data_IF_275656602506
#
_entry.id   IF_275656602506
#
_cell.length_a   1.000
_cell.length_b   1.000
_cell.length_c   1.000
_cell.angle_alpha   90.00
_cell.angle_beta   90.00
_cell.angle_gamma   90.00
#
_symmetry.space_group_name_H-M   'P 1'
#
loop_
_entity.id
_entity.type
_entity.pdbx_description
1 polymer ?
#
# COMPACT_ATOMS: atom_id res chain seq x y z
N UNK A 1 15.15 -9.38 -24.44
CA UNK A 1 15.45 -9.49 -22.90
C UNK A 1 14.43 -9.24 -21.76
N UNK A 2 14.19 -7.74 -21.51
CA UNK A 2 13.21 -7.69 -20.29
C UNK A 2 11.85 -7.96 -20.42
N UNK A 3 11.00 -8.94 -21.78
CA UNK A 3 10.24 -9.46 -21.41
C UNK A 3 10.37 -10.57 -20.87
N UNK A 4 11.12 -11.37 -21.09
CA UNK A 4 11.43 -12.72 -20.67
C UNK A 4 12.14 -12.60 -19.37
N UNK A 5 12.51 -11.76 -18.83
CA UNK A 5 12.76 -11.50 -17.36
C UNK A 5 11.59 -11.24 -16.42
N UNK A 6 10.79 -10.40 -16.63
CA UNK A 6 9.28 -10.34 -16.58
C UNK A 6 8.38 -11.65 -16.38
N UNK A 7 8.27 -12.79 -17.39
CA UNK A 7 8.03 -13.60 -17.42
C UNK A 7 8.01 -14.44 -16.24
N UNK A 8 9.56 -14.73 -16.40
CA UNK A 8 10.44 -15.47 -15.44
C UNK A 8 9.74 -15.29 -14.00
N UNK A 9 9.87 -13.97 -13.64
CA UNK A 9 9.90 -13.64 -12.66
C UNK A 9 8.47 -14.02 -12.02
N UNK A 10 7.18 -13.82 -12.94
CA UNK A 10 5.61 -13.93 -12.97
C UNK A 10 5.71 -15.61 -12.79
N UNK A 11 6.26 -16.22 -12.97
CA UNK A 11 5.98 -17.57 -13.61
C UNK A 11 6.37 -17.94 -11.85
N UNK A 12 7.89 -17.74 -11.30
CA UNK A 12 8.65 -18.07 -9.86
C UNK A 12 7.33 -17.33 -8.90
N UNK A 13 7.10 -16.32 -9.05
CA UNK A 13 6.03 -16.27 -8.08
C UNK A 13 4.74 -17.23 -8.44
N UNK A 14 4.26 -17.70 -9.37
CA UNK A 14 3.05 -18.42 -9.36
C UNK A 14 3.30 -20.20 -8.81
N UNK A 15 4.56 -20.51 -9.12
CA UNK A 15 4.95 -21.81 -8.43
C UNK A 15 5.13 -21.41 -7.07
N UNK A 16 5.15 -20.64 -6.62
CA UNK A 16 5.17 -20.28 -4.91
C UNK A 16 4.02 -20.49 -4.44
N UNK A 17 2.93 -19.77 -5.07
CA UNK A 17 1.74 -19.48 -4.41
C UNK A 17 0.66 -21.07 -4.34
N UNK A 18 1.40 -21.50 -5.87
CA UNK A 18 0.63 -23.15 -5.62
C UNK A 18 1.11 -24.21 -4.75
N UNK A 19 1.49 -23.97 -3.94
CA UNK A 19 2.29 -24.51 -2.24
C UNK A 19 1.54 -24.54 -1.31
N UNK A 20 0.03 -23.78 -0.99
CA UNK A 20 -0.49 -23.75 -0.19
C UNK A 20 -1.17 -25.06 0.28
N UNK A 21 -0.17 -26.43 0.80
CA UNK A 21 -0.86 -27.51 1.23
C UNK A 21 -1.59 -27.43 2.85
N UNK A 22 -2.83 -27.11 2.89
CA UNK A 22 -3.66 -26.68 4.26
C UNK A 22 -3.51 -27.78 4.85
N UNK A 23 -2.62 -28.08 5.85
CA UNK A 23 -2.44 -28.84 7.56
C UNK A 23 -1.48 -28.49 7.81
N UNK A 24 -1.29 -27.98 9.18
CA UNK A 24 -1.26 -28.11 10.58
C UNK A 24 -0.89 -27.02 11.49
N UNK A 25 -1.41 -27.13 12.35
CA UNK A 25 -1.40 -26.45 13.60
C UNK A 25 0.12 -26.28 14.78
N UNK A 26 1.01 -25.37 14.16
CA UNK A 26 1.26 -24.78 14.78
C UNK A 26 2.55 -23.35 14.19
N UNK A 27 2.54 -22.37 14.59
CA UNK A 27 2.67 -21.14 14.16
C UNK A 27 3.11 -20.28 13.12
N UNK A 28 2.51 -19.57 12.57
CA UNK A 28 3.38 -18.76 11.63
C UNK A 28 2.66 -18.91 10.33
N UNK A 29 1.43 -18.83 9.90
CA UNK A 29 0.69 -19.09 8.44
C UNK A 29 0.72 -17.79 7.47
N UNK A 30 1.47 -18.04 6.77
CA UNK A 30 1.52 -16.93 5.57
C UNK A 30 0.43 -15.98 5.38
N UNK A 31 0.34 -14.53 5.21
CA UNK A 31 -0.81 -14.11 5.80
C UNK A 31 -1.20 -12.91 4.17
N UNK A 32 -2.69 -13.27 3.63
CA UNK A 32 -3.04 -12.13 2.69
C UNK A 32 -4.01 -10.75 3.25
N UNK A 33 -3.73 -9.81 2.97
CA UNK A 33 -4.90 -9.64 3.62
C UNK A 33 -5.02 -8.39 2.23
N UNK A 34 -6.30 -8.36 1.79
CA UNK A 34 -7.12 -6.66 1.66
C UNK A 34 -7.48 -6.24 2.52
N UNK A 35 -7.32 -4.63 1.55
CA UNK A 35 -7.52 -3.36 3.06
C UNK A 35 -8.42 -2.08 2.11
N UNK A 36 -9.35 -1.50 2.62
CA UNK A 36 -9.88 -1.08 2.64
C UNK A 36 -8.80 0.68 2.92
N UNK A 37 -8.67 1.76 2.68
CA UNK A 37 -7.65 2.89 2.91
C UNK A 37 -8.79 4.07 2.95
N UNK A 38 -8.55 4.63 3.86
CA UNK A 38 -8.84 6.29 4.32
C UNK A 38 -7.12 7.14 4.35
N UNK A 39 -7.16 8.54 3.89
CA UNK A 39 -5.73 8.62 3.68
C UNK A 39 -6.67 10.59 4.01
N UNK A 40 -5.89 11.05 5.20
CA UNK A 40 -5.63 12.30 5.51
C UNK A 40 -3.96 12.80 5.00
N UNK A 41 -3.86 13.59 3.91
CA UNK A 41 -2.87 14.43 3.75
C UNK A 41 -2.44 15.29 4.95
N UNK A 42 -0.68 15.45 4.63
CA UNK A 42 -0.37 16.12 5.43
C UNK A 42 0.24 17.29 5.25
N UNK A 43 -0.25 17.86 3.58
CA UNK A 43 0.18 18.88 2.87
C UNK A 43 -0.95 19.64 2.49
N UNK A 44 -0.73 20.55 1.92
CA UNK A 44 -1.84 21.90 1.60
C UNK A 44 -2.50 21.37 0.38
N UNK A 45 -2.03 20.42 -0.70
CA UNK A 45 -2.33 19.95 -1.89
C UNK A 45 -3.87 19.02 -2.16
N UNK A 46 -4.40 18.64 -0.98
CA UNK A 46 -5.35 17.31 -0.83
C UNK A 46 -6.13 17.36 0.54
N UNK A 47 -7.36 17.37 0.27
CA UNK A 47 -8.26 17.37 1.55
C UNK A 47 -8.25 15.74 2.23
N UNK A 48 -8.15 14.74 1.46
CA UNK A 48 -8.73 13.53 1.32
C UNK A 48 -8.23 12.23 0.21
N UNK A 49 -8.29 11.51 0.73
CA UNK A 49 -7.60 9.83 -0.35
C UNK A 49 -8.33 8.72 0.53
N UNK A 50 -8.36 7.95 -0.64
CA UNK A 50 -8.70 6.56 -0.12
C UNK A 50 -8.46 5.96 -1.46
N UNK A 51 -8.46 4.21 -0.82
CA UNK A 51 -8.01 3.17 -1.94
C UNK A 51 -8.35 1.79 -1.41
N UNK A 52 -7.25 1.19 -1.93
CA UNK A 52 -7.65 -0.49 -2.16
C UNK A 52 -6.15 -0.91 -1.92
N UNK A 53 -5.98 -1.77 -1.06
CA UNK A 53 -4.40 -2.23 -0.29
C UNK A 53 -4.80 -3.56 -0.57
N UNK A 54 -3.43 -4.28 -1.59
CA UNK A 54 -2.88 -5.66 -0.57
C UNK A 54 -1.78 -5.96 0.17
N UNK A 55 -1.92 -6.93 1.32
CA UNK A 55 -0.78 -6.63 2.03
C UNK A 55 -0.27 -8.46 2.18
N UNK A 56 0.96 -8.55 1.85
CA UNK A 56 1.09 -10.10 2.03
C UNK A 56 2.10 -10.09 3.70
N UNK A 57 1.99 -10.77 4.55
CA UNK A 57 2.82 -10.98 5.72
C UNK A 57 3.27 -12.51 5.92
N UNK A 58 4.46 -12.43 5.49
CA UNK A 58 5.36 -14.07 5.38
C UNK A 58 6.16 -13.77 6.88
N UNK A 59 5.79 -14.73 7.58
CA UNK A 59 6.27 -14.56 9.38
C UNK A 59 7.91 -15.72 9.03
N UNK A 60 8.70 -15.11 10.12
CA UNK A 60 10.08 -15.54 10.34
C UNK A 60 10.74 -15.30 12.06
N UNK A 61 9.71 -15.19 12.73
CA UNK A 61 9.76 -15.37 13.99
C UNK A 61 9.07 -15.50 14.40
N UNK A 62 8.68 -15.67 15.36
CA UNK A 62 6.65 -16.03 16.21
C UNK A 62 6.23 -14.52 16.50
N UNK A 63 7.30 -13.90 16.74
CA UNK A 63 6.32 -11.95 16.56
C UNK A 63 7.04 -11.34 15.28
N UNK A 64 7.48 -11.69 14.69
CA UNK A 64 8.07 -10.73 13.79
C UNK A 64 7.66 -11.72 12.44
N UNK A 65 7.09 -11.06 11.28
CA UNK A 65 7.26 -10.91 9.93
C UNK A 65 7.70 -9.77 8.58
N UNK A 66 8.00 -10.33 7.63
CA UNK A 66 8.52 -9.78 6.36
C UNK A 66 6.91 -9.34 6.07
N UNK A 67 6.99 -7.95 5.66
CA UNK A 67 5.91 -7.62 4.53
C UNK A 67 6.06 -6.93 3.65
N UNK A 68 5.24 -7.61 2.45
CA UNK A 68 4.97 -6.72 1.17
C UNK A 68 3.63 -6.08 0.90
N UNK A 69 3.47 -4.44 0.46
CA UNK A 69 2.33 -4.22 0.64
C UNK A 69 1.92 -3.41 -0.98
N UNK A 70 0.93 -3.58 -1.46
CA UNK A 70 1.17 -2.95 -3.53
C UNK A 70 -0.68 -2.75 -3.06
N UNK A 71 -1.12 -1.25 -3.77
CA UNK A 71 -2.36 -1.11 -4.36
C UNK A 71 -2.19 0.27 -4.55
N UNK A 72 -3.78 0.65 -4.50
CA UNK A 72 -4.31 2.13 -5.20
C UNK A 72 -4.82 3.29 -4.98
N UNK A 73 -4.47 4.19 -4.64
CA UNK A 73 -5.12 5.21 -3.44
C UNK A 73 -5.30 6.23 -4.63
N UNK A 74 -6.72 6.80 -4.18
CA UNK A 74 -6.87 8.35 -5.09
C UNK A 74 -7.00 9.44 -4.06
N UNK A 75 -6.23 10.24 -4.58
CA UNK A 75 -6.34 11.94 -3.69
C UNK A 75 -7.24 12.86 -4.24
N UNK A 76 -7.88 13.66 -3.65
CA UNK A 76 -8.89 14.33 -3.81
C UNK A 76 -8.82 15.81 -3.78
N UNK A 77 -8.25 16.19 -5.23
CA UNK A 77 -7.75 17.61 -4.79
C UNK A 77 -8.46 19.02 -3.93
N UNK A 78 -7.68 20.20 -3.21
CA UNK A 78 -8.71 21.13 -2.67
C UNK A 78 -9.31 21.99 -3.75
N UNK A 79 -10.57 21.92 -3.94
CA UNK A 79 -11.10 23.03 -4.26
C UNK A 79 -10.50 24.67 -4.00
N UNK A 80 -9.54 24.74 -4.78
CA UNK A 80 -9.29 26.28 -4.13
C UNK A 80 -9.98 27.08 -5.37
N UNK A 81 -10.63 28.49 -5.26
CA UNK A 81 -11.44 29.08 -6.55
C UNK A 81 -10.42 29.14 -7.43
N UNK A 82 -10.15 29.12 -8.62
CA UNK A 82 -9.50 29.55 -9.70
C UNK A 82 -8.25 28.89 -10.03
N UNK A 83 -8.20 27.94 -9.40
CA UNK A 83 -7.04 26.44 -9.83
C UNK A 83 -7.04 25.16 -10.36
N UNK A 84 -7.56 24.53 -11.29
CA UNK A 84 -7.44 23.66 -12.11
C UNK A 84 -6.96 22.56 -11.49
N UNK A 85 -7.92 21.44 -10.36
CA UNK A 85 -7.81 20.76 -9.44
C UNK A 85 -6.98 19.57 -9.98
N UNK A 86 -5.95 19.00 -9.95
CA UNK A 86 -5.40 18.02 -10.39
C UNK A 86 -5.78 16.29 -9.46
N UNK A 87 -6.31 15.39 -9.73
CA UNK A 87 -6.76 14.43 -9.19
C UNK A 87 -5.30 13.09 -9.58
N UNK A 88 -5.06 12.99 -8.02
CA UNK A 88 -3.75 12.23 -7.77
C UNK A 88 -4.05 10.46 -7.43
N UNK A 89 -3.27 9.61 -8.70
CA UNK A 89 -3.60 7.83 -8.24
C UNK A 89 -2.03 7.88 -7.58
N UNK A 90 -1.84 7.20 -6.71
CA UNK A 90 -0.54 6.45 -6.47
C UNK A 90 -0.91 5.28 -6.28
N UNK A 91 0.25 4.73 -6.79
CA UNK A 91 0.18 3.13 -6.85
C UNK A 91 1.66 2.87 -5.98
N UNK A 92 1.37 2.69 -4.38
CA UNK A 92 2.55 2.04 -3.44
C UNK A 92 3.36 1.29 -3.77
N UNK A 93 4.32 0.57 -3.82
CA UNK A 93 5.23 -0.89 -3.93
C UNK A 93 6.32 -1.08 -2.07
N UNK A 94 5.46 -1.61 -1.40
CA UNK A 94 6.55 -1.28 -0.32
C UNK A 94 6.79 -2.50 0.12
N UNK A 95 7.90 -2.96 0.73
CA UNK A 95 8.42 -3.90 1.52
C UNK A 95 8.88 -3.55 3.18
N UNK A 96 8.72 -4.21 3.83
CA UNK A 96 8.88 -4.29 5.78
C UNK A 96 9.38 -5.36 6.60
N UNK A 97 8.73 -4.66 7.59
CA UNK A 97 8.93 -5.70 8.93
C UNK A 97 7.47 -5.36 9.81
N UNK A 98 6.83 -6.42 9.94
CA UNK A 98 5.86 -6.28 11.25
C UNK A 98 6.59 -6.80 12.70
N UNK A 99 6.62 -6.35 13.42
CA UNK A 99 6.35 -6.83 15.06
C UNK A 99 5.65 -6.86 15.92
N UNK A 100 5.28 -8.12 16.43
CA UNK A 100 3.42 -8.36 17.13
C UNK A 100 4.29 -7.85 18.60
N UNK A 101 3.77 -7.02 19.17
CA UNK A 101 4.20 -6.51 20.43
C UNK A 101 3.29 -7.43 21.36
N UNK A 102 1.95 -7.98 20.85
CA UNK A 102 1.66 -9.32 21.83
C UNK A 102 1.17 -10.03 20.55
N UNK A 103 0.18 -10.70 20.72
CA UNK A 103 -0.67 -11.81 20.18
C UNK A 103 -1.93 -10.92 19.44
N UNK A 104 -1.90 -9.75 19.43
CA UNK A 104 -2.90 -9.23 18.89
C UNK A 104 -2.56 -7.68 18.06
N UNK A 105 -1.39 -7.00 19.18
CA UNK A 105 -1.48 -5.53 18.33
C UNK A 105 0.04 -6.09 18.10
N UNK A 106 0.34 -5.06 16.67
CA UNK A 106 1.91 -4.98 16.12
C UNK A 106 1.92 -3.58 15.73
N UNK A 107 3.60 -3.50 15.57
CA UNK A 107 4.40 -1.82 14.80
C UNK A 107 4.16 -2.57 13.36
N UNK A 108 4.95 -2.04 12.80
CA UNK A 108 5.35 -2.01 11.13
C UNK A 108 5.77 -0.70 10.56
N UNK A 109 7.10 -1.05 9.80
CA UNK A 109 7.65 -0.34 9.22
C UNK A 109 8.01 -0.85 8.06
N UNK A 110 7.47 -0.31 6.97
CA UNK A 110 7.65 -0.51 5.05
C UNK A 110 8.60 1.17 4.98
N UNK A 111 9.10 0.14 3.52
CA UNK A 111 10.13 1.48 2.74
C UNK A 111 10.36 0.95 1.40
N UNK A 112 10.16 1.46 0.41
CA UNK A 112 9.98 1.53 -1.09
C UNK A 112 9.82 2.54 -1.93
N UNK A 113 8.69 2.45 -3.28
CA UNK A 113 8.51 3.00 -4.29
C UNK A 113 7.28 3.46 -4.43
N UNK A 114 6.50 5.24 -4.36
CA UNK A 114 5.10 4.86 -5.31
C UNK A 114 5.01 5.48 -6.58
N UNK A 115 4.55 4.83 -7.15
CA UNK A 115 4.01 5.58 -9.02
C UNK A 115 2.91 6.25 -8.63
N UNK A 116 3.28 8.11 -8.44
CA UNK A 116 2.22 8.63 -8.52
C UNK A 116 1.76 9.07 -10.21
N UNK A 117 0.58 9.02 -10.57
CA UNK A 117 -0.32 9.76 -11.34
C UNK A 117 -1.06 10.72 -11.21
N UNK A 118 -0.78 11.92 -11.53
CA UNK A 118 -1.31 13.07 -11.58
C UNK A 118 -2.25 13.38 -13.20
N UNK A 119 -3.79 13.63 -13.02
CA UNK A 119 -4.19 13.68 -14.34
C UNK A 119 -4.88 15.56 -14.02
N UNK A 120 -4.81 16.21 -15.18
CA UNK A 120 -5.01 17.55 -15.25
C UNK A 120 -5.85 17.57 -17.02
N UNK A 121 -7.32 18.31 -17.03
CA UNK A 121 -7.06 18.71 -17.89
C UNK A 121 -6.47 19.78 -19.16
N UNK A 122 -6.56 19.31 -20.20
CA UNK A 122 -5.66 20.18 -21.21
C UNK A 122 -6.39 20.95 -22.18
N UNK A 123 -5.19 22.08 -21.73
CA UNK A 123 -6.16 23.37 -22.22
C UNK A 123 -5.66 23.41 -23.82
N UNK A 124 -5.45 22.78 -24.24
CA UNK A 124 -6.05 22.40 -26.17
C UNK A 124 -6.73 21.54 -26.43
N UNK A 125 -6.86 20.90 -26.22
CA UNK A 125 -8.01 19.71 -26.51
C UNK A 125 -9.35 18.97 -25.42
N UNK A 126 -9.94 18.66 -25.70
CA UNK A 126 -11.31 17.66 -24.69
C UNK A 126 -10.71 16.31 -23.97
N UNK A 127 -9.21 15.96 -24.21
CA UNK A 127 -8.46 14.99 -23.28
C UNK A 127 -7.95 15.44 -22.15
N UNK A 128 -7.82 14.53 -21.31
CA UNK A 128 -7.22 14.67 -20.19
C UNK A 128 -5.49 14.17 -20.46
N UNK A 129 -4.61 14.69 -19.80
CA UNK A 129 -3.68 14.66 -20.41
C UNK A 129 -2.77 14.10 -18.54
N UNK A 130 -1.65 13.03 -18.40
CA UNK A 130 -0.87 12.85 -17.85
C UNK A 130 0.69 12.61 -17.34
N UNK A 131 0.79 13.03 -16.30
CA UNK A 131 2.19 12.89 -15.61
C UNK A 131 2.37 11.95 -14.52
N UNK A 132 3.39 11.11 -14.83
CA UNK A 132 3.96 10.10 -13.55
C UNK A 132 5.23 10.58 -13.35
N UNK A 133 5.09 9.93 -11.60
CA UNK A 133 6.86 10.51 -11.23
C UNK A 133 6.74 9.46 -10.19
N UNK A 134 8.29 8.60 -10.03
CA UNK A 134 8.02 7.68 -9.19
C UNK A 134 9.12 8.24 -7.85
N UNK A 135 8.50 8.18 -6.60
CA UNK A 135 9.08 8.38 -5.52
C UNK A 135 9.54 7.48 -4.54
N UNK A 136 10.44 7.56 -3.54
CA UNK A 136 10.88 7.00 -2.40
C UNK A 136 9.80 7.38 -1.40
N UNK A 137 9.58 6.20 -0.92
CA UNK A 137 8.69 6.07 -0.24
C UNK A 137 8.77 5.26 0.92
N UNK A 138 8.39 5.74 2.24
CA UNK A 138 8.91 5.41 3.68
C UNK A 138 7.11 5.20 4.43
N UNK A 139 7.10 4.38 5.46
CA UNK A 139 5.68 4.28 5.91
C UNK A 139 5.97 3.41 7.47
N UNK A 140 5.16 3.66 8.69
CA UNK A 140 5.39 3.35 9.84
C UNK A 140 4.02 3.52 10.33
N UNK A 141 3.43 2.32 11.26
CA UNK A 141 2.22 2.44 11.93
C UNK A 141 1.96 1.51 13.11
N UNK A 142 0.89 1.13 13.77
CA UNK A 142 0.72 0.30 14.18
C UNK A 142 -0.78 -0.45 13.93
N UNK A 143 -1.14 -1.72 14.78
CA UNK A 143 -2.53 -2.22 14.20
C UNK A 143 -3.09 -2.97 14.52
N UNK A 144 -3.58 -4.00 14.62
CA UNK A 144 -4.79 -4.94 15.24
C UNK A 144 -5.12 -6.29 14.65
N UNK A 145 -4.34 -7.59 14.85
CA UNK A 145 -4.85 -8.75 14.26
C UNK A 145 -6.42 -9.10 15.27
N UNK A 146 -7.40 -8.73 14.89
CA UNK A 146 -8.65 -8.79 15.18
C UNK A 146 -9.36 -10.41 14.35
N UNK A 147 -8.95 -11.80 14.24
CA UNK A 147 -8.97 -12.86 13.96
C UNK A 147 -8.54 -12.25 12.44
N UNK A 148 -9.80 -12.70 11.17
CA UNK A 148 -9.46 -11.63 10.05
C UNK A 148 -9.54 -10.88 10.14
N UNK A 149 -10.22 -10.13 10.82
CA UNK A 149 -10.08 -8.28 10.62
C UNK A 149 -8.46 -7.49 11.22
N UNK A 150 -7.95 -7.00 10.38
CA UNK A 150 -6.77 -5.93 10.78
C UNK A 150 -6.76 -4.76 10.79
N UNK A 151 -7.47 -3.77 11.64
CA UNK A 151 -6.95 -2.44 11.56
C UNK A 151 -6.06 -1.97 11.92
N UNK A 152 -5.26 -0.98 10.96
CA UNK A 152 -4.11 -0.03 11.06
C UNK A 152 -4.18 1.21 10.78
N UNK A 153 -3.19 2.03 11.45
CA UNK A 153 -3.39 3.35 11.51
C UNK A 153 -1.39 3.47 11.08
N UNK A 154 -1.17 4.32 9.98
CA UNK A 154 0.13 4.26 9.32
C UNK A 154 0.27 5.80 8.98
N UNK A 155 1.28 6.03 8.97
CA UNK A 155 1.85 7.39 8.61
C UNK A 155 2.81 7.16 7.66
N UNK A 156 2.69 7.81 6.03
CA UNK A 156 3.14 7.20 4.78
C UNK A 156 3.95 8.39 4.30
N UNK A 157 4.86 8.77 4.56
CA UNK A 157 6.00 9.56 3.62
C UNK A 157 6.54 9.53 2.08
N UNK A 158 6.04 10.73 1.10
CA UNK A 158 7.07 10.21 -0.05
C UNK A 158 7.55 11.77 -0.59
N UNK A 159 8.26 11.96 -0.89
CA UNK A 159 9.23 13.19 -1.30
C UNK A 159 8.88 14.41 -0.53
N UNK A 160 8.34 15.15 -0.82
CA UNK A 160 7.82 16.35 -0.59
C UNK A 160 6.08 16.02 0.37
N UNK A 161 5.72 15.22 0.69
CA UNK A 161 4.47 14.75 0.65
C UNK A 161 4.36 13.65 1.59
N UNK A 162 2.91 13.35 2.38
CA UNK A 162 2.97 12.81 3.41
C UNK A 162 1.00 12.66 3.45
N UNK A 163 0.89 11.40 4.00
CA UNK A 163 -0.66 11.33 4.95
C UNK A 163 -0.66 10.38 6.38
N UNK A 164 -1.28 10.47 7.06
CA UNK A 164 -1.64 9.36 7.47
C UNK A 164 -2.96 8.85 7.22
N UNK A 165 -3.21 7.50 7.05
CA UNK A 165 -3.93 6.38 6.65
C UNK A 165 -4.42 6.04 7.47
N UNK A 166 -5.71 5.26 7.98
CA UNK A 166 -6.45 4.78 8.25
C UNK A 166 -6.95 3.53 7.36
N UNK A 167 -6.43 1.67 7.82
CA UNK A 167 -6.80 0.84 6.80
C UNK A 167 -7.60 -0.21 7.92
N UNK A 168 -8.52 -0.66 7.05
CA UNK A 168 -9.70 -1.72 7.53
C UNK A 168 -9.11 -2.80 6.40
N UNK A 169 -8.22 -4.05 7.13
CA UNK A 169 -7.98 -5.15 6.57
C UNK A 169 -8.73 -6.21 7.04
N UNK A 170 -9.54 -7.25 6.18
CA UNK A 170 -9.34 -8.58 6.07
C UNK A 170 -8.44 -9.26 5.73
N UNK A 171 -7.98 -10.18 6.52
CA UNK A 171 -6.91 -11.13 6.14
C UNK A 171 -7.61 -12.41 5.85
N UNK A 172 -6.96 -13.61 5.14
CA UNK A 172 -7.72 -15.22 4.68
C UNK A 172 -6.30 -15.90 4.74
#
# INVERSE_FOLDING_TARGET
MKKIFTMAMILTFAIIAGKASAQDKSAQKFRIGLGLEGALPTNAGYNYGGGITLRVAVPITDEGAVTGTSGVMAFVPKSISGVNSKAQINIPIKAGYQHMFNGTLYGMGEAGFTIAKVYFPSSTSTSLASASSTSFTYSFGVGAHLGAFDPSIRYEGYSSSGFVGLRLGFNF
#
